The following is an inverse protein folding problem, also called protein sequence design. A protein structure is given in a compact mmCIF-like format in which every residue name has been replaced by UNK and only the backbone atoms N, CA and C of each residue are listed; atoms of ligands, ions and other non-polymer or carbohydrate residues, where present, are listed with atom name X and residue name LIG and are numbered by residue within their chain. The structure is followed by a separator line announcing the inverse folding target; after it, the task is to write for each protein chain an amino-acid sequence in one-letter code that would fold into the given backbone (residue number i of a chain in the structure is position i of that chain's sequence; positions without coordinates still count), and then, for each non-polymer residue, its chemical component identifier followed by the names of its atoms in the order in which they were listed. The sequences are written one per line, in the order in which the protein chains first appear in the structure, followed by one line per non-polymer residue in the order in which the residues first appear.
data_IF_218731605536
#
_entry.id   IF_218731605536
#
_cell.length_a   1.000
_cell.length_b   1.000
_cell.length_c   1.000
_cell.angle_alpha   90.00
_cell.angle_beta   90.00
_cell.angle_gamma   90.00
#
_symmetry.space_group_name_H-M   'P 1'
#
loop_
_entity.id
_entity.type
_entity.pdbx_description
1 polymer ?
#
# COMPACT_ATOMS: atom_id res chain seq x y z
N UNK A 1 -43.13 -5.47 40.05
CA UNK A 1 -41.95 -4.35 39.98
C UNK A 1 -40.66 -5.46 39.34
N UNK A 2 -40.22 -6.28 40.33
CA UNK A 2 -38.88 -6.77 40.07
C UNK A 2 -38.51 -7.41 38.42
N UNK A 3 -39.71 -8.25 37.90
CA UNK A 3 -39.70 -8.38 36.68
C UNK A 3 -39.64 -7.23 35.57
N UNK A 4 -40.21 -6.43 35.78
CA UNK A 4 -40.29 -5.20 34.46
C UNK A 4 -39.40 -4.63 34.50
N UNK A 5 -38.30 -4.50 36.24
CA UNK A 5 -37.03 -4.22 35.39
C UNK A 5 -35.82 -4.24 35.58
N UNK A 6 -36.14 -6.05 35.48
CA UNK A 6 -35.07 -6.66 34.73
C UNK A 6 -35.29 -6.93 33.44
N UNK A 7 -36.54 -7.10 32.71
CA UNK A 7 -36.45 -6.87 31.02
C UNK A 7 -36.05 -5.71 30.77
N UNK A 8 -36.11 -4.54 31.36
CA UNK A 8 -35.63 -3.24 30.76
C UNK A 8 -34.32 -3.18 30.88
N UNK A 9 -33.66 -3.58 32.21
CA UNK A 9 -31.93 -4.45 31.82
C UNK A 9 -31.82 -4.98 30.45
N UNK A 10 -32.63 -6.19 30.40
CA UNK A 10 -31.81 -7.04 29.25
C UNK A 10 -32.66 -6.19 28.15
N UNK A 11 -33.16 -5.80 28.00
CA UNK A 11 -33.99 -4.89 26.55
C UNK A 11 -32.38 -4.09 26.06
N UNK A 12 -32.16 -3.04 27.33
CA UNK A 12 -30.94 -1.82 26.81
C UNK A 12 -29.49 -2.39 26.97
N UNK A 13 -29.31 -4.22 27.43
CA UNK A 13 -28.12 -4.68 27.74
C UNK A 13 -27.75 -5.15 25.97
N UNK A 14 -28.91 -5.61 25.48
CA UNK A 14 -29.45 -5.62 23.82
C UNK A 14 -29.09 -4.93 23.00
N UNK A 15 -29.65 -3.81 23.32
CA UNK A 15 -29.40 -2.95 22.66
C UNK A 15 -27.95 -2.34 22.01
N UNK A 16 -27.57 -2.16 23.64
CA UNK A 16 -25.98 -1.74 23.65
C UNK A 16 -25.19 -2.66 22.74
N UNK A 17 -25.25 -4.16 22.95
CA UNK A 17 -24.67 -5.36 22.26
C UNK A 17 -24.73 -4.80 20.32
N UNK A 18 -25.97 -4.84 20.44
CA UNK A 18 -26.71 -4.31 18.87
C UNK A 18 -25.86 -3.17 18.46
N UNK A 19 -25.48 -2.30 18.84
CA UNK A 19 -24.85 -1.41 18.81
C UNK A 19 -23.60 -1.06 18.41
N UNK A 20 -22.87 -1.75 19.75
CA UNK A 20 -21.28 -2.22 19.54
C UNK A 20 -21.01 -3.10 18.56
N UNK A 21 -21.05 -4.17 17.98
CA UNK A 21 -20.97 -4.89 17.09
C UNK A 21 -21.71 -4.25 15.70
N UNK A 22 -22.77 -3.74 15.82
CA UNK A 22 -23.03 -2.78 14.21
C UNK A 22 -22.06 -1.89 14.00
N UNK A 23 -21.52 -1.25 15.07
CA UNK A 23 -20.34 -0.07 15.03
C UNK A 23 -18.93 -0.47 14.92
N UNK A 24 -18.66 -2.08 15.68
CA UNK A 24 -17.31 -2.29 15.17
C UNK A 24 -17.28 -2.77 13.41
N UNK A 25 -18.68 -3.33 12.88
CA UNK A 25 -18.61 -3.79 11.36
C UNK A 25 -18.51 -2.75 11.01
N UNK A 26 -19.41 -1.15 10.86
CA UNK A 26 -19.32 0.09 10.43
C UNK A 26 -17.20 0.24 10.69
N UNK A 27 -16.82 0.53 11.62
CA UNK A 27 -15.53 0.85 11.52
C UNK A 27 -14.60 -0.18 10.82
N UNK A 28 -14.70 -1.76 11.02
CA UNK A 28 -14.10 -2.37 10.10
C UNK A 28 -14.55 -2.26 8.80
N UNK A 29 -15.13 -2.29 8.27
CA UNK A 29 -15.55 -1.83 6.45
C UNK A 29 -15.01 -0.30 6.47
N UNK A 30 -14.80 0.38 6.85
CA UNK A 30 -14.51 1.76 6.64
C UNK A 30 -12.96 2.09 7.06
N UNK A 31 -12.12 0.75 7.74
CA UNK A 31 -11.11 0.69 7.69
C UNK A 31 -10.48 0.28 6.72
N UNK A 32 -11.34 -0.84 6.27
CA UNK A 32 -10.62 -1.80 5.10
C UNK A 32 -10.78 -1.51 3.83
N UNK A 33 -11.83 -0.65 3.45
CA UNK A 33 -12.55 -0.17 2.38
C UNK A 33 -12.35 1.31 2.54
N UNK A 34 -11.19 2.39 2.66
CA UNK A 34 -11.34 3.56 2.88
C UNK A 34 -11.87 4.49 1.55
N UNK A 35 -12.78 5.18 1.23
CA UNK A 35 -12.58 5.94 0.29
C UNK A 35 -11.91 6.73 -0.73
N UNK A 36 -11.67 6.91 -1.43
CA UNK A 36 -10.74 7.44 -2.41
C UNK A 36 -10.03 8.74 -2.05
N UNK A 37 -10.80 9.59 -1.09
CA UNK A 37 -10.31 10.68 -0.54
C UNK A 37 -9.45 10.17 1.10
N UNK A 38 -9.42 9.38 1.34
CA UNK A 38 -7.90 8.51 2.16
C UNK A 38 -7.00 7.77 1.76
N UNK A 39 -7.91 7.05 0.05
CA UNK A 39 -6.07 6.90 -0.05
C UNK A 39 -5.52 7.39 -1.13
N UNK A 40 -3.78 7.30 -0.95
CA UNK A 40 -3.33 8.20 -1.66
C UNK A 40 -3.31 7.87 -2.85
N UNK A 41 -3.96 8.38 -4.10
CA UNK A 41 -3.91 8.22 -5.57
C UNK A 41 -2.22 8.49 -6.00
N UNK A 42 -2.10 7.82 -7.09
CA UNK A 42 -0.78 8.47 -7.63
C UNK A 42 -1.02 10.21 -8.34
N UNK A 43 -1.75 10.42 -9.08
CA UNK A 43 -2.39 11.62 -9.23
C UNK A 43 -1.54 12.50 -8.04
N UNK A 44 -2.23 12.32 -6.80
CA UNK A 44 -2.10 12.88 -5.59
C UNK A 44 -0.35 12.72 -5.36
N UNK A 45 0.10 11.62 -5.34
CA UNK A 45 1.30 11.45 -4.68
C UNK A 45 2.45 12.37 -5.41
N UNK A 46 2.47 12.20 -6.45
CA UNK A 46 3.78 13.05 -7.17
C UNK A 46 4.07 14.52 -6.78
N UNK A 47 2.86 15.43 -6.75
CA UNK A 47 2.89 16.91 -6.00
C UNK A 47 3.61 16.58 -4.76
N UNK A 48 2.94 15.92 -3.65
CA UNK A 48 2.95 15.54 -2.20
C UNK A 48 4.87 15.49 -2.14
N UNK A 49 4.68 14.36 -3.11
CA UNK A 49 6.09 14.03 -3.17
C UNK A 49 7.42 15.02 -3.45
N UNK A 50 7.07 15.89 -4.51
CA UNK A 50 8.03 16.49 -4.78
C UNK A 50 8.35 18.30 -4.54
N UNK A 51 6.72 18.87 -3.31
CA UNK A 51 6.73 19.49 -2.40
C UNK A 51 7.44 19.17 -1.08
N UNK A 52 7.62 18.23 -0.99
CA UNK A 52 8.34 17.50 0.70
C UNK A 52 9.64 16.62 0.31
N UNK A 53 10.36 16.55 -0.67
CA UNK A 53 11.54 16.48 -1.42
C UNK A 53 11.72 17.01 -2.75
N UNK A 54 12.11 18.27 -2.71
CA UNK A 54 12.31 18.43 -4.15
C UNK A 54 13.22 17.70 -5.07
N UNK A 55 13.93 17.45 -4.45
CA UNK A 55 15.25 17.36 -4.98
C UNK A 55 14.83 15.69 -5.68
N UNK A 56 13.84 15.26 -5.27
CA UNK A 56 13.26 13.51 -6.15
C UNK A 56 12.73 14.51 -7.80
N UNK A 57 12.29 15.40 -7.71
CA UNK A 57 11.96 15.58 -8.93
C UNK A 57 12.73 15.21 -10.09
N UNK A 58 14.07 16.13 -10.28
CA UNK A 58 15.43 15.93 -11.12
C UNK A 58 15.95 14.21 -11.23
N UNK A 59 15.92 13.65 -9.96
CA UNK A 59 16.30 12.46 -9.39
C UNK A 59 15.34 11.37 -10.77
N UNK A 60 13.75 11.72 -10.37
CA UNK A 60 13.00 11.05 -11.15
C UNK A 60 12.76 11.32 -13.10
N UNK A 61 13.29 12.40 -13.00
CA UNK A 61 12.91 12.96 -14.29
C UNK A 61 14.39 12.31 -15.00
N UNK A 62 15.63 12.15 -14.76
CA UNK A 62 16.46 11.64 -15.13
C UNK A 62 16.33 9.90 -15.71
N UNK A 63 15.67 9.32 -14.27
CA UNK A 63 15.23 7.70 -14.55
C UNK A 63 14.05 7.45 -15.69
N UNK A 64 13.41 8.67 -15.84
CA UNK A 64 12.69 8.31 -16.72
C UNK A 64 13.50 8.86 -18.70
N UNK A 65 14.20 9.32 -18.54
CA UNK A 65 15.11 10.04 -19.81
C UNK A 65 15.67 8.89 -20.04
N UNK A 66 16.33 8.28 -19.35
CA UNK A 66 17.22 6.98 -19.47
C UNK A 66 16.24 5.52 -19.36
N UNK A 67 14.88 5.26 -19.30
CA UNK A 67 13.95 4.20 -19.30
C UNK A 67 14.29 2.97 -17.90
N UNK A 68 14.60 4.20 -16.82
CA UNK A 68 15.39 3.24 -15.52
C UNK A 68 14.23 3.09 -14.90
N UNK A 69 12.97 3.94 -14.75
CA UNK A 69 11.75 3.75 -13.77
C UNK A 69 10.84 2.90 -14.66
N UNK A 70 10.32 1.94 -14.83
CA UNK A 70 9.24 0.94 -15.35
C UNK A 70 8.15 0.91 -14.30
N UNK A 71 7.11 1.26 -15.14
CA UNK A 71 5.55 0.46 -13.97
C UNK A 71 5.75 -1.30 -14.80
N UNK A 72 5.62 -2.13 -13.64
CA UNK A 72 5.45 -3.50 -13.37
C UNK A 72 4.21 -3.93 -13.23
N UNK A 73 3.58 -5.21 -13.97
CA UNK A 73 2.33 -5.72 -13.16
C UNK A 73 2.67 -7.08 -12.86
N UNK A 74 1.76 -7.31 -12.16
CA UNK A 74 1.65 -8.88 -11.55
C UNK A 74 0.19 -9.76 -11.47
N UNK A 75 0.03 -10.90 -11.57
CA UNK A 75 -0.96 -11.21 -11.41
C UNK A 75 -0.73 -12.11 -10.12
N UNK A 76 -1.74 -12.28 -8.93
CA UNK A 76 -1.01 -13.06 -8.13
C UNK A 76 -1.68 -14.47 -7.84
N UNK A 77 -1.55 -15.53 -7.25
CA UNK A 77 -2.43 -16.71 -7.40
C UNK A 77 -4.15 -16.52 -7.40
N UNK A 78 -4.48 -15.32 -7.13
CA UNK A 78 -5.76 -15.18 -6.63
C UNK A 78 -6.58 -14.07 -7.88
N UNK A 79 -6.03 -14.35 -8.67
CA UNK A 79 -6.12 -13.46 -10.04
C UNK A 79 -6.04 -11.86 -9.96
N UNK A 80 -5.38 -11.00 -8.74
CA UNK A 80 -5.64 -9.89 -8.64
C UNK A 80 -4.32 -9.29 -9.17
N UNK A 81 -4.68 -8.79 -9.75
CA UNK A 81 -3.52 -7.32 -11.00
C UNK A 81 -2.84 -6.89 -9.71
N UNK A 82 -1.46 -6.83 -9.63
CA UNK A 82 -0.37 -6.43 -8.60
C UNK A 82 0.48 -4.86 -9.46
N UNK A 83 0.45 -3.93 -8.98
CA UNK A 83 1.33 -3.27 -9.41
C UNK A 83 2.68 -2.72 -8.42
N UNK A 84 4.02 -2.41 -9.23
CA UNK A 84 5.23 -1.65 -8.81
C UNK A 84 5.58 -1.01 -9.51
N UNK A 85 6.32 -0.04 -8.77
CA UNK A 85 7.68 0.74 -9.63
C UNK A 85 9.28 -0.34 -9.80
N UNK A 86 9.41 -0.73 -10.22
CA UNK A 86 10.60 -1.16 -10.42
C UNK A 86 11.66 0.65 -11.15
N UNK A 87 13.14 0.35 -10.61
CA UNK A 87 13.86 1.40 -11.29
C UNK A 87 15.09 0.67 -10.89
N UNK A 88 15.83 0.50 -12.35
CA UNK A 88 17.14 -0.07 -12.52
C UNK A 88 18.38 0.78 -11.23
N UNK A 89 19.20 0.19 -11.10
CA UNK A 89 20.56 0.26 -10.42
C UNK A 89 21.28 1.53 -11.59
N UNK A 90 22.08 2.53 -11.07
CA UNK A 90 22.89 3.28 -12.63
C UNK A 90 23.91 2.57 -12.79
N UNK A 91 24.67 1.41 -12.24
CA UNK A 91 25.25 0.24 -12.75
C UNK A 91 24.51 -0.75 -12.32
N UNK A 92 25.31 -1.78 -13.04
CA UNK A 92 24.96 -3.27 -13.16
C UNK A 92 24.65 -3.98 -11.41
N UNK A 93 24.19 -4.54 -11.08
CA UNK A 93 24.03 -5.26 -9.68
C UNK A 93 23.11 -5.93 -9.44
N UNK A 94 23.58 -7.38 -8.30
CA UNK A 94 22.37 -8.23 -8.54
C UNK A 94 21.58 -7.82 -6.94
N UNK A 95 21.85 -6.75 -6.69
CA UNK A 95 21.33 -6.20 -5.14
C UNK A 95 20.00 -5.58 -5.51
N UNK A 96 18.86 -6.09 -5.22
CA UNK A 96 17.30 -5.08 -5.21
C UNK A 96 17.03 -4.98 -3.78
N UNK A 97 16.41 -3.81 -3.59
CA UNK A 97 16.32 -3.56 -2.84
C UNK A 97 14.23 -3.47 -2.70
N UNK A 98 13.47 -4.32 -1.83
CA UNK A 98 11.90 -4.34 -1.83
C UNK A 98 11.23 -3.56 -1.01
N UNK A 99 10.86 -2.47 -1.25
CA UNK A 99 10.34 -0.87 -0.18
C UNK A 99 9.21 -0.77 -0.39
N UNK A 100 8.17 -1.27 0.67
CA UNK A 100 6.98 -1.49 0.83
C UNK A 100 6.55 -0.68 2.04
N UNK A 101 5.03 -0.37 1.52
CA UNK A 101 4.07 1.17 1.69
C UNK A 101 3.89 1.04 3.62
N UNK A 102 2.89 1.49 4.04
CA UNK A 102 1.97 1.75 4.79
C UNK A 102 0.72 2.07 4.76
N UNK A 103 -0.29 1.55 5.60
CA UNK A 103 -1.43 1.51 5.44
C UNK A 103 -1.94 3.18 4.62
N UNK A 104 -3.06 3.02 3.58
CA UNK A 104 -3.39 3.54 3.36
C UNK A 104 -2.80 4.56 1.64
N UNK A 105 -1.09 4.58 2.18
CA UNK A 105 -0.07 4.90 1.03
C UNK A 105 0.05 4.34 -0.32
N UNK A 106 1.40 4.42 -0.78
CA UNK A 106 1.25 4.22 -2.35
C UNK A 106 2.63 4.09 -2.88
N UNK A 107 3.13 3.20 -3.44
CA UNK A 107 4.79 3.21 -3.91
C UNK A 107 5.31 4.51 -4.56
N UNK A 108 4.81 5.83 -4.85
CA UNK A 108 5.25 7.05 -5.23
C UNK A 108 5.94 7.48 -3.98
N UNK A 109 4.78 7.50 -2.95
CA UNK A 109 5.66 8.42 -1.62
C UNK A 109 7.24 6.98 -1.01
N UNK A 110 7.06 6.35 -1.62
CA UNK A 110 8.09 5.80 -1.13
C UNK A 110 9.78 6.21 -1.59
N UNK A 111 9.33 6.98 -2.76
CA UNK A 111 10.55 7.23 -3.71
C UNK A 111 12.05 7.60 -2.86
N UNK A 112 11.41 8.71 -1.87
CA UNK A 112 12.89 9.25 -1.28
C UNK A 112 13.20 8.18 -0.34
N UNK A 113 12.72 6.83 0.20
CA UNK A 113 13.81 5.99 0.88
C UNK A 113 14.02 5.41 -0.41
N UNK A 114 13.57 4.82 -1.78
CA UNK A 114 13.92 4.53 -2.86
C UNK A 114 15.22 5.10 -3.58
N UNK A 115 15.16 6.51 -3.50
CA UNK A 115 16.43 7.45 -3.63
C UNK A 115 18.12 6.98 -2.99
N UNK A 116 17.41 6.81 -1.44
CA UNK A 116 19.00 5.96 -0.97
C UNK A 116 19.15 4.68 -1.60
N UNK A 117 18.34 3.93 -1.46
CA UNK A 117 19.14 2.92 -2.07
C UNK A 117 19.62 2.67 -2.94
N UNK A 118 18.49 3.48 -4.30
CA UNK A 118 18.85 3.56 -5.85
C UNK A 118 20.44 4.67 -5.78
N UNK A 119 20.01 6.00 -5.57
CA UNK A 119 21.05 6.53 -5.66
C UNK A 119 22.65 6.18 -5.18
N UNK A 120 22.53 6.39 -3.60
CA UNK A 120 23.83 6.38 -2.80
C UNK A 120 23.87 4.79 -2.87
N UNK A 121 23.27 3.65 -2.55
CA UNK A 121 24.06 2.73 -2.31
C UNK A 121 24.04 1.61 -4.03
N UNK A 122 23.58 2.38 -4.75
CA UNK A 122 23.93 1.86 -6.27
C UNK A 122 22.84 0.71 -6.20
N UNK A 123 21.62 0.17 -5.58
CA UNK A 123 20.50 -1.16 -5.58
C UNK A 123 19.73 -0.68 -6.57
N UNK A 124 19.43 -2.10 -7.23
CA UNK A 124 17.50 -1.81 -8.04
C UNK A 124 16.77 -1.90 -6.95
N UNK A 125 15.52 -1.43 -6.85
CA UNK A 125 14.64 -1.15 -6.53
C UNK A 125 13.33 -1.64 -6.59
N UNK A 126 12.52 -2.24 -6.17
CA UNK A 126 11.21 -2.36 -6.32
C UNK A 126 10.18 -1.60 -5.30
N UNK A 127 9.16 -0.92 -5.65
CA UNK A 127 8.31 -0.51 -5.11
C UNK A 127 7.02 -0.78 -5.33
N UNK A 128 6.13 -2.22 -4.61
CA UNK A 128 5.06 -2.62 -5.12
C UNK A 128 4.08 -1.68 -4.10
N UNK A 129 2.74 -1.51 -4.68
CA UNK A 129 1.40 -1.06 -4.07
C UNK A 129 1.08 -2.45 -4.09
N UNK A 130 0.66 -2.48 -2.63
CA UNK A 130 -0.33 -3.10 -1.66
C UNK A 130 -1.43 -3.12 -2.42
N UNK A 131 -2.33 -4.70 -2.04
CA UNK A 131 -4.14 -4.45 -2.12
C UNK A 131 -4.78 -3.62 -1.97
N UNK A 132 -5.46 -2.86 -2.95
CA UNK A 132 -6.47 -1.58 -2.70
C UNK A 132 -5.58 -0.64 -2.70
N UNK A 133 -4.67 -0.41 -3.04
CA UNK A 133 -4.32 1.03 -2.92
C UNK A 133 -2.91 1.00 -4.06
N UNK A 134 -2.75 2.27 -4.59
CA UNK A 134 -2.05 2.87 -5.37
C UNK A 134 -2.62 2.29 -6.58
N UNK A 135 -2.08 1.63 -7.78
CA UNK A 135 -2.47 0.91 -9.09
C UNK A 135 -2.54 -0.29 -8.79
N UNK A 136 -2.84 -0.91 -7.91
CA UNK A 136 -2.61 -2.24 -7.21
C UNK A 136 -4.12 -3.03 -7.25
N UNK A 137 -4.80 -3.65 -7.78
CA UNK A 137 -5.81 -4.26 -7.82
C UNK A 137 -6.57 -4.46 -6.32
N UNK A 138 -7.87 -4.86 -5.82
CA UNK A 138 -7.78 -5.91 -4.80
C UNK A 138 -9.43 -5.05 -4.04
N UNK A 139 -10.06 -5.81 -3.91
CA UNK A 139 -11.40 -5.64 -2.79
C UNK A 139 -11.46 -4.82 -1.35
N UNK A 140 -9.84 -4.63 -0.74
CA UNK A 140 -10.02 -4.53 0.90
C UNK A 140 -8.75 -4.54 1.04
N UNK A 141 -7.86 -3.20 1.84
CA UNK A 141 -6.42 -3.55 2.21
C UNK A 141 -6.30 -4.36 3.26
N UNK A 142 -5.43 -5.53 3.06
CA UNK A 142 -5.33 -6.58 3.82
C UNK A 142 -4.30 -6.67 5.03
N UNK A 143 -3.60 -5.67 5.48
CA UNK A 143 -3.26 -5.20 6.81
C UNK A 143 -1.75 -5.77 7.35
N UNK A 144 -1.60 -6.21 5.66
CA UNK A 144 0.20 -6.88 6.04
C UNK A 144 0.10 -8.66 5.87
N UNK A 145 -1.14 -9.11 5.93
CA UNK A 145 -1.77 -10.64 6.52
C UNK A 145 -1.48 -11.17 5.07
N UNK A 146 -2.43 -10.76 3.69
CA UNK A 146 -2.28 -11.50 2.40
C UNK A 146 -1.11 -10.43 1.89
N UNK A 147 -0.74 -9.44 1.95
CA UNK A 147 0.33 -8.78 1.04
C UNK A 147 1.68 -9.31 1.38
N UNK A 148 1.62 -10.16 2.74
CA UNK A 148 2.85 -10.77 2.72
C UNK A 148 3.14 -11.54 1.48
N UNK A 149 2.56 -12.54 0.56
CA UNK A 149 2.55 -13.61 -0.09
C UNK A 149 3.09 -12.96 -1.33
N UNK A 150 2.18 -11.18 -1.83
CA UNK A 150 2.39 -10.80 -2.54
C UNK A 150 3.60 -10.50 -2.38
N UNK A 151 4.06 -9.58 -1.45
CA UNK A 151 5.65 -9.23 -1.61
C UNK A 151 6.55 -10.05 -1.70
N UNK A 152 6.13 -11.42 -1.29
CA UNK A 152 7.04 -12.66 -1.37
C UNK A 152 6.88 -12.78 -2.86
N UNK A 153 6.45 -13.01 -3.56
CA UNK A 153 6.11 -13.48 -4.98
C UNK A 153 6.55 -11.95 -5.30
N UNK A 154 6.94 -10.67 -5.72
CA UNK A 154 7.73 -9.73 -5.76
C UNK A 154 9.20 -9.97 -5.65
N UNK A 155 9.54 -10.70 -4.21
CA UNK A 155 11.02 -10.93 -4.50
C UNK A 155 10.94 -11.69 -5.02
N UNK A 156 10.51 -12.73 -5.17
CA UNK A 156 10.96 -13.94 -6.21
C UNK A 156 10.90 -13.41 -7.28
N UNK A 157 10.74 -12.98 -7.83
CA UNK A 157 10.77 -12.40 -9.35
C UNK A 157 11.93 -11.41 -9.40
N UNK A 158 12.74 -10.93 -8.71
CA UNK A 158 13.36 -9.79 -8.71
C UNK A 158 14.32 -10.93 -8.21
N UNK A 159 14.50 -11.78 -7.66
CA UNK A 159 15.90 -12.58 -7.37
C UNK A 159 15.99 -13.44 -8.86
N UNK A 160 14.94 -13.72 -9.67
CA UNK A 160 15.24 -14.29 -11.25
C UNK A 160 15.70 -13.46 -12.25
N UNK A 161 15.91 -11.82 -12.06
CA UNK A 161 16.52 -11.22 -13.09
C UNK A 161 18.07 -11.26 -12.75
#
# INVERSE_FOLDING_TARGET
MRRKVIYSIIVVMLILTGCTIGGSFYMLNLSLTPDGKILSKDADSYPFMYRNYPFLRSWVDSLRQVNALKDTFIVNPHGIQLHAYYVAAPRPTNKTAVIVHGYTDNAIRMFMIGYLYNRDLGFNILLPDLQHQGESEGRAIQMGWKDRLDVLQWMNITNSI
#
